data_IF_797373816624
#
_entry.id   IF_797373816624
#
_cell.length_a   1.000
_cell.length_b   1.000
_cell.length_c   1.000
_cell.angle_alpha   90.00
_cell.angle_beta   90.00
_cell.angle_gamma   90.00
#
_symmetry.space_group_name_H-M   'P 1'
#
loop_
_entity.id
_entity.type
_entity.pdbx_description
1 polymer ?
#
# COMPACT_ATOMS: atom_id res chain seq x y z
N UNK A 1 -2.33 29.08 56.44
CA UNK A 1 -3.27 28.76 54.67
C UNK A 1 -1.59 28.82 53.78
N UNK A 2 -1.24 28.24 53.12
CA UNK A 2 -1.63 26.67 53.77
C UNK A 2 -2.06 25.99 52.55
N UNK A 3 -1.56 25.89 51.24
CA UNK A 3 -1.82 25.35 49.83
C UNK A 3 -0.50 24.74 49.18
N UNK A 4 0.46 24.17 49.87
CA UNK A 4 1.63 23.41 48.71
C UNK A 4 0.84 22.36 48.49
N UNK A 5 0.22 22.39 47.13
CA UNK A 5 0.13 21.74 46.18
C UNK A 5 0.97 20.22 45.98
N UNK A 6 0.91 19.39 46.63
CA UNK A 6 1.77 17.91 46.33
C UNK A 6 1.66 17.72 45.04
N UNK A 7 2.08 18.07 44.28
CA UNK A 7 2.60 16.94 43.19
C UNK A 7 3.39 15.92 43.16
N UNK A 8 2.70 14.39 43.84
CA UNK A 8 3.40 13.45 44.11
C UNK A 8 3.07 13.68 42.47
N UNK A 9 4.26 12.70 41.80
CA UNK A 9 4.03 12.02 40.51
C UNK A 9 4.06 10.57 41.01
N UNK A 10 3.05 10.08 41.32
CA UNK A 10 2.96 8.30 41.36
C UNK A 10 3.81 7.61 40.23
N UNK A 11 4.76 6.88 40.58
CA UNK A 11 6.17 6.18 39.98
C UNK A 11 4.85 5.39 39.14
N UNK A 12 4.94 5.39 37.68
CA UNK A 12 4.42 4.86 36.74
C UNK A 12 4.31 3.27 37.29
N UNK A 13 3.75 2.44 37.26
CA UNK A 13 3.98 1.03 37.47
C UNK A 13 5.08 0.55 36.77
N UNK A 14 5.88 0.17 36.86
CA UNK A 14 7.08 -0.43 35.99
C UNK A 14 6.10 -1.68 35.56
N UNK A 15 5.89 -1.73 34.29
CA UNK A 15 5.47 -2.74 33.40
C UNK A 15 6.45 -3.56 33.85
N UNK A 16 6.51 -4.45 34.98
CA UNK A 16 6.86 -5.51 35.58
C UNK A 16 6.67 -6.82 33.97
N UNK A 17 7.96 -6.95 33.29
CA UNK A 17 7.39 -7.28 32.08
C UNK A 17 7.29 -8.87 32.67
N UNK A 18 5.48 -9.36 32.41
CA UNK A 18 5.89 -10.45 32.14
C UNK A 18 6.29 -11.14 31.45
N UNK A 19 7.51 -12.13 32.03
CA UNK A 19 8.12 -12.89 31.43
C UNK A 19 6.89 -14.14 31.37
N UNK A 20 6.34 -13.70 30.34
CA UNK A 20 5.26 -14.57 29.89
C UNK A 20 6.29 -16.12 29.34
N UNK A 21 6.02 -17.20 30.37
CA UNK A 21 6.90 -17.97 29.79
C UNK A 21 6.15 -18.61 28.53
N UNK A 22 6.87 -18.32 27.05
CA UNK A 22 6.34 -18.26 25.75
C UNK A 22 6.11 -20.02 25.48
N UNK A 23 5.01 -19.95 25.20
CA UNK A 23 5.14 -21.70 24.60
C UNK A 23 5.71 -21.64 23.46
N UNK A 24 6.23 -22.86 23.38
CA UNK A 24 7.27 -23.27 22.17
C UNK A 24 6.52 -22.89 21.00
N UNK A 25 5.16 -23.19 21.04
CA UNK A 25 3.93 -22.35 19.67
C UNK A 25 4.53 -20.63 19.90
N UNK A 26 4.27 -19.81 20.47
CA UNK A 26 4.52 -18.67 20.47
C UNK A 26 6.18 -18.21 20.09
N UNK A 27 7.09 -19.32 20.16
CA UNK A 27 8.60 -19.15 19.64
C UNK A 27 8.84 -19.41 18.60
N UNK A 28 7.94 -20.25 18.01
CA UNK A 28 8.18 -20.56 16.14
C UNK A 28 7.50 -19.88 15.87
N UNK A 29 6.12 -18.96 16.63
CA UNK A 29 5.53 -18.23 15.60
C UNK A 29 6.46 -17.01 15.49
N UNK A 30 6.75 -16.52 16.60
CA UNK A 30 8.00 -15.42 16.36
C UNK A 30 8.89 -15.73 15.61
N UNK A 31 9.93 -17.13 15.80
CA UNK A 31 10.72 -17.08 14.69
C UNK A 31 10.28 -17.01 13.04
N UNK A 32 9.12 -17.73 12.88
CA UNK A 32 8.52 -17.35 11.69
C UNK A 32 7.95 -16.59 11.01
N UNK A 33 7.77 -15.42 12.09
CA UNK A 33 7.90 -14.02 11.51
C UNK A 33 9.21 -13.00 11.21
N UNK A 34 9.78 -13.34 12.48
CA UNK A 34 10.83 -12.70 11.67
C UNK A 34 11.67 -13.18 10.61
N UNK A 35 11.55 -14.36 10.53
CA UNK A 35 12.58 -14.87 8.78
C UNK A 35 11.07 -14.37 7.61
N UNK A 36 9.99 -14.30 7.65
CA UNK A 36 9.00 -13.94 6.66
C UNK A 36 9.52 -12.24 6.58
N UNK A 37 9.77 -11.41 7.46
CA UNK A 37 9.89 -10.04 7.60
C UNK A 37 11.54 -9.62 6.97
N UNK A 38 12.85 -10.70 7.39
CA UNK A 38 13.79 -10.71 6.70
C UNK A 38 13.49 -10.47 5.08
N UNK A 39 13.28 -11.84 5.00
CA UNK A 39 13.28 -13.10 3.38
C UNK A 39 12.32 -12.18 2.82
N UNK A 40 11.31 -11.40 2.92
CA UNK A 40 9.95 -11.04 2.38
C UNK A 40 10.36 -10.69 0.66
N UNK A 41 11.12 -10.07 0.40
CA UNK A 41 12.11 -9.72 -0.67
C UNK A 41 11.90 -10.29 -1.55
N UNK A 42 12.89 -11.76 -0.72
CA UNK A 42 13.51 -12.76 -2.07
C UNK A 42 12.02 -13.87 -2.12
N UNK A 43 11.90 -14.00 -1.02
CA UNK A 43 10.11 -14.48 -1.33
C UNK A 43 9.30 -14.18 -2.27
N UNK A 44 9.18 -12.91 -2.64
CA UNK A 44 8.77 -12.21 -3.44
C UNK A 44 8.89 -12.34 -5.17
N UNK A 45 10.34 -12.35 -5.02
CA UNK A 45 11.33 -12.04 -6.25
C UNK A 45 11.29 -13.85 -6.90
N UNK A 46 11.30 -15.01 -5.79
CA UNK A 46 10.83 -15.99 -5.97
C UNK A 46 10.45 -17.06 -6.53
N UNK A 47 9.16 -16.29 -5.91
CA UNK A 47 7.41 -16.95 -6.27
C UNK A 47 7.29 -15.96 -7.39
N UNK A 48 7.17 -14.58 -7.64
CA UNK A 48 7.48 -14.27 -9.49
C UNK A 48 8.43 -14.96 -10.43
N UNK A 49 9.25 -15.80 -9.87
CA UNK A 49 10.32 -16.45 -11.06
C UNK A 49 9.92 -17.68 -10.97
N UNK A 50 9.23 -18.31 -10.36
CA UNK A 50 8.48 -19.77 -10.37
C UNK A 50 7.24 -19.23 -11.45
N UNK A 51 6.86 -18.29 -11.12
CA UNK A 51 5.23 -18.59 -11.61
C UNK A 51 6.00 -18.42 -13.05
N UNK A 52 6.60 -17.49 -13.35
CA UNK A 52 7.26 -17.16 -14.54
C UNK A 52 7.84 -18.15 -15.53
N UNK A 53 8.50 -19.44 -14.54
CA UNK A 53 9.44 -19.81 -15.23
C UNK A 53 8.47 -21.04 -15.70
N UNK A 54 7.58 -21.17 -14.77
CA UNK A 54 6.63 -22.39 -14.83
C UNK A 54 5.71 -22.05 -16.45
N UNK A 55 5.24 -20.93 -16.62
CA UNK A 55 4.54 -20.68 -17.64
C UNK A 55 5.50 -21.05 -18.71
N UNK A 56 6.84 -20.23 -19.09
CA UNK A 56 7.35 -20.84 -20.18
C UNK A 56 7.79 -21.69 -20.07
N UNK A 57 7.73 -22.98 -19.02
CA UNK A 57 8.07 -24.44 -19.17
C UNK A 57 7.39 -24.84 -19.70
N UNK A 58 6.12 -25.03 -19.64
CA UNK A 58 4.88 -25.64 -20.39
C UNK A 58 5.10 -26.00 -21.89
N UNK A 59 5.35 -25.24 -22.74
CA UNK A 59 5.49 -25.26 -23.85
C UNK A 59 6.90 -26.01 -24.41
N UNK A 60 7.52 -25.93 -23.66
CA UNK A 60 9.15 -26.99 -23.58
C UNK A 60 8.75 -28.15 -23.16
N UNK A 61 7.96 -28.26 -22.01
CA UNK A 61 7.72 -29.82 -21.54
C UNK A 61 6.64 -30.53 -22.95
N UNK A 62 5.90 -29.65 -23.33
CA UNK A 62 4.95 -30.30 -24.48
C UNK A 62 5.40 -30.71 -25.72
N UNK A 63 6.66 -29.92 -26.14
CA UNK A 63 7.28 -29.90 -27.22
C UNK A 63 8.54 -31.02 -27.21
N UNK A 64 8.70 -31.60 -25.87
CA UNK A 64 9.33 -32.77 -25.28
C UNK A 64 8.36 -34.43 -25.57
N UNK A 65 7.29 -33.76 -25.22
CA UNK A 65 6.29 -34.89 -25.23
C UNK A 65 6.06 -35.02 -23.98
N UNK A 66 6.40 -34.94 -22.96
CA UNK A 66 6.39 -34.61 -21.69
C UNK A 66 4.44 -34.30 -21.26
N UNK A 67 3.61 -34.43 -21.58
CA UNK A 67 2.36 -34.28 -21.43
C UNK A 67 1.39 -33.89 -20.36
N UNK A 68 2.13 -35.29 -19.38
CA UNK A 68 1.75 -35.97 -18.44
C UNK A 68 2.08 -34.89 -17.16
N UNK A 69 3.11 -33.67 -17.69
CA UNK A 69 3.24 -32.93 -16.28
C UNK A 69 2.95 -31.52 -16.82
N UNK A 70 3.36 -31.23 -18.17
CA UNK A 70 2.91 -30.23 -18.90
C UNK A 70 1.07 -29.86 -18.85
N UNK A 71 0.36 -30.95 -18.87
CA UNK A 71 -1.35 -30.01 -18.32
C UNK A 71 -1.45 -29.85 -17.18
N UNK A 72 -1.35 -30.62 -16.14
CA UNK A 72 -1.41 -30.34 -15.02
C UNK A 72 -0.64 -28.65 -14.76
N UNK A 73 0.10 -28.12 -15.44
CA UNK A 73 0.77 -26.78 -14.79
C UNK A 73 -0.02 -25.87 -15.69
N UNK A 74 -0.31 -26.18 -16.83
CA UNK A 74 -1.21 -25.79 -17.66
C UNK A 74 -2.00 -25.20 -17.11
N UNK A 75 -3.17 -26.38 -16.63
CA UNK A 75 -4.55 -26.68 -15.99
C UNK A 75 -4.05 -25.59 -14.45
N UNK A 76 -3.37 -25.63 -13.79
CA UNK A 76 -2.81 -24.89 -12.48
C UNK A 76 -2.82 -23.69 -12.16
N UNK A 77 -1.90 -23.16 -13.85
CA UNK A 77 -1.95 -21.31 -14.17
C UNK A 77 -3.34 -21.07 -14.67
N UNK A 78 -4.36 -21.72 -15.27
CA UNK A 78 -5.54 -21.02 -15.23
C UNK A 78 -6.09 -20.14 -13.79
N UNK A 79 -5.70 -20.58 -12.78
CA UNK A 79 -6.32 -19.98 -11.34
C UNK A 79 -5.60 -18.29 -11.73
N UNK A 80 -4.26 -18.39 -12.62
CA UNK A 80 -3.70 -16.83 -12.46
C UNK A 80 -4.28 -16.26 -13.57
N UNK A 81 -4.36 -17.35 -15.12
CA UNK A 81 -4.80 -16.48 -16.37
C UNK A 81 -5.35 -17.48 -16.98
N UNK A 82 -6.88 -16.97 -17.47
CA UNK A 82 -7.91 -17.15 -18.56
C UNK A 82 -7.16 -17.87 -20.00
N UNK A 83 -6.00 -17.65 -20.12
CA UNK A 83 -5.38 -18.25 -21.25
C UNK A 83 -5.81 -18.70 -22.55
N UNK A 84 -6.62 -17.41 -23.30
CA UNK A 84 -7.18 -17.34 -23.88
C UNK A 84 -6.03 -17.57 -25.22
N UNK A 85 -6.19 -18.25 -26.21
CA UNK A 85 -5.81 -19.33 -27.33
C UNK A 85 -5.17 -17.72 -28.39
N UNK A 86 -6.37 -17.02 -28.42
CA UNK A 86 -5.81 -15.46 -29.75
C UNK A 86 -5.17 -14.73 -29.15
N UNK A 87 -4.61 -14.63 -27.73
CA UNK A 87 -4.12 -13.90 -27.14
C UNK A 87 -2.64 -14.26 -26.27
N UNK A 88 -2.23 -15.56 -26.40
CA UNK A 88 -1.17 -16.19 -25.85
C UNK A 88 -0.15 -16.02 -27.14
N UNK A 89 1.27 -16.30 -26.29
CA UNK A 89 2.35 -16.68 -27.35
C UNK A 89 2.26 -18.12 -27.71
N UNK A 90 2.84 -18.10 -28.97
CA UNK A 90 3.30 -19.66 -29.03
C UNK A 90 4.65 -19.88 -29.18
N UNK A 91 4.92 -20.88 -28.52
CA UNK A 91 6.40 -21.45 -28.53
C UNK A 91 6.76 -23.14 -29.25
N UNK A 92 7.54 -23.56 -30.00
CA UNK A 92 7.57 -24.37 -30.75
C UNK A 92 6.14 -24.89 -31.02
N UNK A 93 5.20 -24.64 -31.64
CA UNK A 93 3.55 -24.83 -31.81
C UNK A 93 2.94 -24.51 -30.83
N UNK A 94 3.44 -25.02 -29.51
CA UNK A 94 2.36 -25.00 -28.16
C UNK A 94 2.28 -23.35 -27.56
N UNK A 95 0.81 -23.40 -27.00
CA UNK A 95 0.30 -21.94 -26.44
C UNK A 95 1.52 -22.13 -25.04
N UNK A 96 2.12 -20.48 -24.58
CA UNK A 96 2.22 -20.12 -23.73
C UNK A 96 1.32 -20.38 -22.24
N UNK A 97 2.00 -21.05 -21.11
CA UNK A 97 1.33 -21.15 -19.48
C UNK A 97 0.14 -19.65 -19.20
N UNK A 98 0.67 -18.73 -20.20
CA UNK A 98 -0.13 -17.47 -19.54
C UNK A 98 -0.23 -16.98 -21.23
N UNK A 99 -1.31 -15.95 -21.06
CA UNK A 99 -1.39 -15.01 -22.43
C UNK A 99 -0.33 -13.56 -22.39
N UNK A 100 -0.12 -13.11 -23.55
CA UNK A 100 0.66 -12.14 -23.85
C UNK A 100 0.89 -10.71 -22.43
N UNK A 101 -0.59 -10.42 -22.07
CA UNK A 101 -0.33 -9.10 -21.31
C UNK A 101 0.02 -9.92 -19.53
N UNK A 102 -0.59 -10.96 -18.97
CA UNK A 102 -0.11 -12.04 -18.29
C UNK A 102 1.26 -11.96 -17.55
N UNK A 103 1.92 -12.59 -19.14
CA UNK A 103 3.02 -12.99 -18.70
C UNK A 103 4.22 -11.60 -19.19
N UNK A 104 3.98 -10.99 -19.78
CA UNK A 104 4.86 -9.21 -19.51
C UNK A 104 4.51 -8.89 -18.08
N UNK A 105 3.15 -8.92 -17.55
CA UNK A 105 2.87 -8.19 -16.32
C UNK A 105 4.07 -9.16 -15.39
N UNK A 106 3.82 -10.53 -15.41
CA UNK A 106 4.60 -10.83 -14.01
C UNK A 106 5.91 -10.89 -14.66
N UNK A 107 6.53 -10.99 -15.98
CA UNK A 107 7.98 -10.91 -16.28
C UNK A 107 8.51 -9.98 -16.02
N UNK A 108 7.82 -8.57 -16.43
CA UNK A 108 8.24 -7.36 -15.96
C UNK A 108 8.52 -7.04 -14.29
N UNK A 109 7.52 -7.15 -13.13
CA UNK A 109 7.22 -7.62 -11.85
C UNK A 109 8.79 -8.35 -11.38
N UNK A 110 8.45 -9.57 -12.08
CA UNK A 110 9.64 -10.57 -11.95
C UNK A 110 11.31 -9.73 -12.06
N UNK A 111 11.68 -9.03 -12.97
CA UNK A 111 12.50 -8.23 -13.76
C UNK A 111 12.86 -7.34 -12.71
N UNK A 112 11.53 -6.53 -12.51
CA UNK A 112 11.84 -5.60 -11.09
C UNK A 112 12.23 -5.83 -9.69
N UNK A 113 11.67 -6.92 -9.39
CA UNK A 113 11.75 -7.54 -8.23
C UNK A 113 13.39 -8.42 -7.96
N UNK A 114 13.65 -8.75 -9.02
CA UNK A 114 15.13 -9.26 -8.70
C UNK A 114 16.57 -7.81 -8.85
N UNK A 115 16.17 -7.35 -9.59
CA UNK A 115 16.38 -5.88 -9.73
C UNK A 115 16.67 -5.39 -8.24
N UNK A 116 15.38 -4.94 -7.70
CA UNK A 116 15.28 -4.61 -6.26
C UNK A 116 16.27 -5.34 -5.40
N UNK A 117 16.39 -6.70 -5.46
CA UNK A 117 16.87 -7.41 -4.73
C UNK A 117 18.37 -7.51 -4.63
N UNK A 118 18.82 -6.89 -6.09
CA UNK A 118 20.43 -7.38 -6.34
C UNK A 118 20.99 -6.13 -6.29
N UNK A 119 20.01 -4.98 -5.91
CA UNK A 119 20.52 -3.74 -5.44
C UNK A 119 20.56 -3.33 -4.09
N UNK A 120 20.30 -4.43 -3.51
CA UNK A 120 20.23 -4.14 -1.59
C UNK A 120 19.30 -3.45 -1.41
N UNK A 121 17.86 -3.59 -1.74
CA UNK A 121 16.96 -2.73 -1.46
C UNK A 121 17.51 -1.62 -1.06
N UNK A 122 18.05 -0.90 -2.17
CA UNK A 122 18.45 0.61 -2.44
C UNK A 122 17.83 1.48 -3.56
N UNK A 123 16.70 0.83 -3.93
CA UNK A 123 16.28 1.75 -5.51
C UNK A 123 15.29 3.05 -4.68
N UNK A 124 15.29 3.94 -4.92
CA UNK A 124 14.27 5.19 -4.92
C UNK A 124 12.69 4.76 -5.31
N UNK A 125 11.89 5.19 -4.37
CA UNK A 125 10.48 5.09 -3.92
C UNK A 125 9.86 6.28 -5.26
N UNK A 126 9.27 5.75 -6.52
CA UNK A 126 8.61 6.45 -7.36
C UNK A 126 7.49 7.13 -6.31
N UNK A 127 7.39 8.33 -6.80
CA UNK A 127 6.02 9.42 -6.60
C UNK A 127 4.48 8.80 -6.77
N UNK A 128 3.42 8.83 -6.15
CA UNK A 128 2.21 8.36 -6.77
C UNK A 128 1.62 8.59 -7.82
N UNK A 129 1.55 9.65 -8.28
CA UNK A 129 0.90 10.27 -9.62
C UNK A 129 2.20 9.40 -10.82
N UNK A 130 3.45 9.31 -10.77
CA UNK A 130 4.07 8.29 -11.44
C UNK A 130 3.56 7.12 -11.77
N UNK A 131 3.63 6.13 -10.45
CA UNK A 131 2.80 5.07 -10.38
C UNK A 131 1.34 4.76 -11.09
N UNK A 132 0.29 6.34 -11.04
CA UNK A 132 -0.84 6.11 -11.89
C UNK A 132 -0.42 6.38 -12.78
N UNK A 133 0.24 6.68 -13.67
CA UNK A 133 0.82 7.22 -14.88
C UNK A 133 1.11 5.97 -16.04
N UNK A 134 2.33 4.99 -14.97
CA UNK A 134 2.46 3.83 -15.75
C UNK A 134 1.32 2.80 -15.69
N UNK A 135 -0.03 3.26 -14.83
CA UNK A 135 -0.87 2.16 -15.00
C UNK A 135 -2.07 2.38 -16.27
N UNK A 136 -1.88 3.89 -16.02
CA UNK A 136 -2.88 4.37 -16.80
C UNK A 136 -3.57 4.26 -18.52
N UNK A 137 -2.36 3.29 -19.62
CA UNK A 137 -2.00 2.81 -20.89
C UNK A 137 -2.46 1.47 -20.51
N UNK A 138 -2.68 0.62 -19.53
CA UNK A 138 -3.10 -1.31 -19.18
C UNK A 138 -4.82 -0.71 -19.03
N UNK A 139 -5.29 0.17 -17.95
CA UNK A 139 -6.43 0.25 -18.01
C UNK A 139 -7.10 1.05 -18.72
N UNK A 140 -6.50 1.70 -20.02
CA UNK A 140 -7.37 2.35 -21.30
C UNK A 140 -7.26 1.11 -22.27
N UNK A 141 -5.93 0.34 -22.51
CA UNK A 141 -6.12 -0.77 -23.54
C UNK A 141 -7.23 -2.09 -23.10
N UNK A 142 -7.31 -2.70 -21.18
CA UNK A 142 -8.06 -3.37 -20.88
C UNK A 142 -9.26 -3.02 -20.83
N UNK A 143 -9.72 -1.69 -20.85
CA UNK A 143 -11.85 -0.88 -20.69
C UNK A 143 -11.87 -1.06 -22.25
N UNK A 144 -10.90 -0.49 -23.18
CA UNK A 144 -11.36 -0.33 -24.60
C UNK A 144 -11.60 -1.56 -25.58
N UNK A 145 -10.32 -2.78 -24.98
CA UNK A 145 -10.91 -3.74 -25.57
C UNK A 145 -11.90 -4.67 -24.91
N UNK A 146 -12.01 -4.69 -23.57
CA UNK A 146 -13.70 -5.46 -22.87
C UNK A 146 -14.97 -4.80 -23.21
N UNK A 147 -14.91 -2.96 -23.97
CA UNK A 147 -16.29 -3.09 -24.40
C UNK A 147 -16.06 -3.03 -26.24
N UNK A 148 -15.29 -3.65 -26.49
CA UNK A 148 -15.15 -4.16 -27.83
C UNK A 148 -14.93 -3.35 -28.87
N UNK A 149 -14.48 -2.34 -28.23
CA UNK A 149 -14.32 -0.72 -29.20
C UNK A 149 -13.17 -1.08 -29.84
N UNK A 150 -12.34 -2.02 -29.73
CA UNK A 150 -10.86 -1.87 -30.41
C UNK A 150 -10.38 -3.81 -30.13
N UNK A 151 -9.95 -4.39 -31.11
CA UNK A 151 -8.92 -5.51 -30.52
C UNK A 151 -7.34 -5.42 -30.43
N UNK A 152 -6.48 -5.62 -29.63
CA UNK A 152 -5.47 -5.56 -28.62
C UNK A 152 -4.57 -6.20 -29.35
N UNK A 153 -3.10 -5.53 -30.28
CA UNK A 153 -2.41 -5.91 -30.91
C UNK A 153 -1.50 -6.64 -29.73
N UNK A 154 -0.60 -7.84 -30.16
CA UNK A 154 0.33 -8.11 -28.81
C UNK A 154 1.39 -7.59 -28.55
N UNK A 155 1.75 -6.58 -29.78
CA UNK A 155 2.94 -5.15 -28.73
C UNK A 155 2.40 -4.60 -27.79
N UNK A 156 0.78 -3.95 -28.15
CA UNK A 156 0.70 -3.34 -26.98
C UNK A 156 -0.20 -3.92 -25.55
N UNK A 157 -0.01 -5.37 -25.97
CA UNK A 157 -0.66 -6.30 -24.47
C UNK A 157 0.77 -6.06 -24.11
N UNK A 158 1.96 -6.48 -24.28
CA UNK A 158 3.44 -6.15 -24.26
C UNK A 158 3.50 -4.88 -23.37
N UNK A 159 3.51 -4.04 -24.10
CA UNK A 159 4.28 -2.46 -23.62
C UNK A 159 3.40 -2.18 -22.60
N UNK A 160 1.66 -2.10 -22.42
CA UNK A 160 0.85 -2.14 -21.14
C UNK A 160 0.84 -2.49 -20.19
N UNK A 161 1.36 -4.06 -20.01
CA UNK A 161 1.67 -5.37 -19.53
C UNK A 161 3.13 -4.71 -18.48
N UNK A 162 4.16 -4.58 -19.27
CA UNK A 162 5.39 -3.97 -19.25
C UNK A 162 5.29 -3.23 -17.96
N UNK A 163 4.72 -2.06 -18.53
CA UNK A 163 4.85 -0.98 -17.68
C UNK A 163 4.09 -0.85 -16.39
N UNK A 164 2.54 -1.65 -16.57
CA UNK A 164 1.90 -1.54 -15.21
C UNK A 164 2.93 -2.43 -14.34
N UNK A 165 3.64 -4.02 -14.40
CA UNK A 165 4.22 -4.58 -13.62
C UNK A 165 4.81 -4.33 -13.46
N UNK A 166 5.95 -3.10 -14.27
CA UNK A 166 7.37 -2.42 -13.68
C UNK A 166 6.78 -1.66 -12.42
N UNK A 167 6.02 -0.43 -13.32
CA UNK A 167 5.36 0.48 -12.28
C UNK A 167 4.67 0.08 -11.04
N UNK A 168 3.90 -1.12 -10.63
CA UNK A 168 3.64 -1.89 -9.51
C UNK A 168 4.74 -2.20 -8.62
N UNK A 169 5.87 -2.69 -9.07
CA UNK A 169 6.89 -3.33 -8.44
C UNK A 169 7.54 -2.43 -7.59
N UNK A 170 8.06 -1.10 -8.40
CA UNK A 170 8.69 0.23 -8.38
C UNK A 170 7.88 0.95 -7.15
N UNK A 171 7.28 0.82 -7.23
CA UNK A 171 6.07 1.64 -6.36
C UNK A 171 5.97 0.63 -5.13
N UNK A 172 5.58 -0.19 -5.33
CA UNK A 172 5.26 -1.34 -4.05
C UNK A 172 6.48 -1.35 -3.21
N UNK A 173 7.90 -2.00 -3.87
CA UNK A 173 8.55 -2.70 -2.91
C UNK A 173 9.36 -1.64 -1.85
N UNK A 174 9.75 -0.73 -2.18
CA UNK A 174 10.30 0.53 -1.99
C UNK A 174 9.09 1.09 -0.50
N UNK A 175 7.56 1.56 -0.65
CA UNK A 175 7.08 1.53 0.17
C UNK A 175 6.64 0.35 0.82
N UNK A 176 6.62 -0.81 0.91
CA UNK A 176 6.87 -1.81 1.76
C UNK A 176 8.37 -1.74 2.65
N UNK A 177 9.31 -1.83 1.59
CA UNK A 177 10.62 -1.83 2.87
C UNK A 177 10.58 -0.43 3.59
N UNK A 178 9.80 0.65 3.39
CA UNK A 178 9.60 2.15 4.49
C UNK A 178 8.97 1.49 5.72
N UNK A 179 7.75 0.91 5.54
CA UNK A 179 6.51 0.34 6.45
C UNK A 179 7.12 -0.73 7.04
N UNK A 180 7.99 -1.31 6.77
CA UNK A 180 8.65 -2.31 7.30
C UNK A 180 9.99 -1.96 8.17
N UNK A 181 10.40 -0.41 7.97
CA UNK A 181 11.44 -0.38 9.21
C UNK A 181 11.08 0.72 9.48
N UNK A 182 9.98 1.03 9.72
CA UNK A 182 9.39 2.14 10.33
C UNK A 182 9.06 1.34 11.81
N UNK A 183 9.90 1.69 13.00
CA UNK A 183 9.44 1.67 13.91
C UNK A 183 8.40 1.74 15.25
N UNK A 184 7.63 0.79 15.81
CA UNK A 184 6.37 1.31 16.25
C UNK A 184 6.98 2.56 17.67
N UNK A 185 6.28 3.18 17.87
CA UNK A 185 6.39 4.71 18.70
C UNK A 185 7.31 4.41 19.74
N UNK A 186 7.64 4.62 20.94
CA UNK A 186 7.85 4.37 22.12
C UNK A 186 6.76 4.97 22.64
N UNK A 187 6.39 3.90 23.73
CA UNK A 187 5.09 4.32 24.91
C UNK A 187 5.33 5.57 25.06
N UNK A 188 6.55 6.06 25.85
CA UNK A 188 6.45 7.12 26.33
C UNK A 188 6.41 8.89 25.21
N UNK A 189 6.13 7.98 23.75
CA UNK A 189 5.63 9.10 22.99
C UNK A 189 4.69 8.73 22.35
N UNK A 190 3.63 7.86 22.77
CA UNK A 190 2.37 7.78 22.46
C UNK A 190 1.64 8.43 23.52
N UNK A 191 2.20 8.26 25.05
CA UNK A 191 1.36 9.35 26.19
C UNK A 191 1.73 10.71 25.61
N UNK A 192 2.76 11.01 25.23
CA UNK A 192 2.99 12.40 25.17
C UNK A 192 2.19 12.90 23.77
N UNK A 193 2.02 12.59 22.91
CA UNK A 193 0.70 12.10 21.70
C UNK A 193 -0.07 12.90 23.03
N UNK A 194 -1.16 11.98 23.02
CA UNK A 194 -2.64 11.91 23.78
C UNK A 194 -2.30 13.25 24.42
N UNK A 195 -1.48 13.39 25.58
CA UNK A 195 -1.34 15.13 26.25
C UNK A 195 -1.92 16.24 25.39
N UNK A 196 -1.98 16.36 24.11
CA UNK A 196 -1.47 17.15 22.76
C UNK A 196 0.13 17.36 22.63
N UNK A 197 1.00 16.96 23.25
CA UNK A 197 2.33 17.28 23.06
C UNK A 197 3.31 16.97 21.28
N UNK A 198 4.08 17.10 21.14
CA UNK A 198 4.72 17.04 20.00
C UNK A 198 5.81 16.26 20.05
N UNK A 199 5.99 14.98 19.38
CA UNK A 199 7.45 13.99 19.36
C UNK A 199 8.39 14.56 18.70
N UNK A 200 9.15 15.09 18.74
CA UNK A 200 10.76 15.55 17.77
C UNK A 200 11.24 14.28 17.22
N UNK A 201 11.29 14.22 16.19
CA UNK A 201 12.04 13.21 15.38
C UNK A 201 13.34 13.18 15.67
N UNK A 202 14.06 13.52 16.98
CA UNK A 202 15.40 12.93 17.41
C UNK A 202 15.01 12.06 18.60
N UNK A 203 13.58 12.36 19.39
CA UNK A 203 13.63 11.63 20.41
C UNK A 203 12.80 9.49 20.09
N UNK A 204 12.57 9.88 18.80
CA UNK A 204 12.41 8.67 17.84
C UNK A 204 13.50 7.92 17.50
N UNK A 205 14.56 8.77 17.00
CA UNK A 205 16.10 8.68 16.50
C UNK A 205 16.95 7.80 17.78
N UNK A 206 16.69 8.20 18.94
CA UNK A 206 17.01 8.02 20.03
C UNK A 206 16.96 6.45 20.62
N UNK A 207 15.42 6.36 20.70
CA UNK A 207 14.81 5.03 21.00
C UNK A 207 14.85 3.90 19.69
N UNK A 208 15.56 4.24 18.06
CA UNK A 208 15.58 3.43 16.94
C UNK A 208 16.55 4.15 16.26
N UNK A 209 17.94 3.79 16.95
CA UNK A 209 18.70 4.14 16.29
C UNK A 209 19.30 3.56 14.46
N UNK A 210 18.81 2.35 14.38
CA UNK A 210 18.89 1.90 13.15
C UNK A 210 17.54 2.02 11.71
N UNK A 211 16.83 2.80 12.27
CA UNK A 211 15.92 3.54 11.21
C UNK A 211 16.20 4.83 10.25
N UNK A 212 16.49 4.98 9.23
CA UNK A 212 16.84 5.97 8.38
C UNK A 212 15.23 6.78 8.18
N UNK A 213 15.92 7.74 9.63
CA UNK A 213 14.71 8.58 9.72
C UNK A 213 15.21 10.20 8.05
N UNK A 214 14.05 10.04 7.60
CA UNK A 214 14.48 11.56 6.36
C UNK A 214 14.80 12.60 6.84
N UNK A 215 16.17 13.62 6.64
CA UNK A 215 16.17 14.98 7.53
C UNK A 215 15.18 15.90 7.86
N UNK A 216 14.31 16.02 6.94
CA UNK A 216 13.20 17.31 6.64
C UNK A 216 12.01 17.22 7.59
N UNK A 217 11.81 16.75 8.29
CA UNK A 217 10.53 16.89 9.18
C UNK A 217 11.23 16.91 10.52
N UNK A 218 11.05 18.26 11.72
CA UNK A 218 11.39 18.03 12.72
C UNK A 218 10.64 17.96 13.82
N UNK A 219 9.31 17.18 13.49
CA UNK A 219 8.23 16.84 13.94
C UNK A 219 7.29 15.68 13.34
N UNK A 220 7.12 14.55 14.23
CA UNK A 220 6.39 13.59 13.52
C UNK A 220 4.83 14.38 13.71
N UNK A 221 4.18 14.49 12.79
CA UNK A 221 2.78 14.77 12.90
C UNK A 221 2.17 13.70 12.75
N UNK A 222 1.33 13.21 13.74
CA UNK A 222 0.59 12.14 14.20
C UNK A 222 -0.69 12.99 14.22
N UNK A 223 -1.68 12.95 13.13
CA UNK A 223 -2.98 13.11 13.48
C UNK A 223 -3.55 12.07 13.91
N UNK A 224 -3.83 12.00 15.12
CA UNK A 224 -4.85 10.88 15.94
C UNK A 224 -5.45 10.35 15.25
N UNK A 225 -5.11 8.95 14.55
CA UNK A 225 -6.80 8.27 14.21
C UNK A 225 -7.34 8.51 15.68
N UNK A 226 -9.01 9.42 15.00
CA UNK A 226 -9.61 9.03 16.17
C UNK A 226 -9.77 7.75 16.77
N UNK A 227 -10.01 7.56 17.69
CA UNK A 227 -10.69 6.62 18.76
C UNK A 227 -11.78 6.25 17.53
N UNK A 228 -12.08 4.82 16.84
CA UNK A 228 -13.23 4.54 16.20
C UNK A 228 -14.14 4.01 18.10
N UNK A 229 -14.69 5.32 18.01
CA UNK A 229 -15.43 4.81 19.54
C UNK A 229 -17.00 4.06 18.69
N UNK A 230 -16.65 3.10 19.07
CA UNK A 230 -18.07 2.10 18.84
C UNK A 230 -18.76 2.96 19.51
N UNK A 231 -19.94 2.67 19.43
CA UNK A 231 -21.29 3.62 20.17
C UNK A 231 -21.23 4.69 19.91
N UNK A 232 -21.74 5.64 18.98
CA UNK A 232 -23.25 6.20 19.01
C UNK A 232 -23.83 6.54 17.68
N UNK A 233 -25.17 6.81 17.69
CA UNK A 233 -25.90 6.83 16.25
C UNK A 233 -25.17 7.91 15.33
N UNK A 234 -25.36 8.15 13.70
CA UNK A 234 -24.76 9.28 12.98
C UNK A 234 -25.69 10.47 13.44
N UNK A 235 -25.51 11.30 13.48
CA UNK A 235 -25.43 12.80 13.75
C UNK A 235 -25.01 13.25 12.27
N UNK A 236 -26.20 13.72 11.43
CA UNK A 236 -26.24 14.17 10.04
C UNK A 236 -25.22 15.85 10.18
N UNK A 237 -24.18 15.97 9.14
CA UNK A 237 -23.87 17.58 9.58
C UNK A 237 -24.75 18.77 8.96
N UNK A 238 -25.33 19.13 10.09
CA UNK A 238 -26.12 20.67 9.92
C UNK A 238 -25.18 21.73 9.11
N UNK A 239 -26.06 21.91 7.96
CA UNK A 239 -25.04 23.25 7.38
C UNK A 239 -25.79 24.21 8.09
N UNK A 240 -24.65 25.54 8.07
CA UNK A 240 -24.55 26.17 9.02
C UNK A 240 -24.83 27.08 7.78
N UNK A 241 -26.15 27.27 8.00
CA UNK A 241 -26.95 28.64 7.27
C UNK A 241 -27.05 29.71 8.59
N UNK A 242 -25.95 31.09 7.91
CA UNK A 242 -25.92 32.22 8.51
C UNK A 242 -27.03 32.78 8.62
N UNK A 243 -27.67 33.39 9.87
CA UNK A 243 -29.28 34.54 10.21
C UNK A 243 -29.06 35.41 9.74
N UNK A 244 -29.56 35.95 8.87
CA UNK A 244 -30.01 37.27 7.93
C UNK A 244 -31.02 37.97 9.43
N UNK A 245 -30.06 39.35 10.38
CA UNK A 245 -31.11 39.54 11.34
C UNK A 245 -32.22 40.51 11.04
N UNK A 246 -33.91 39.95 11.26
CA UNK A 246 -34.75 40.75 10.70
C UNK A 246 -35.11 42.46 11.66
N UNK A 247 -35.01 43.57 11.03
CA UNK A 247 -35.51 44.48 11.42
C UNK A 247 -36.59 45.11 11.37
N UNK A 248 -37.36 45.04 12.69
CA UNK A 248 -39.01 45.67 12.83
C UNK A 248 -38.80 46.79 12.23
N UNK A 249 -40.56 46.22 11.33
CA UNK A 249 -40.89 47.58 11.45
C UNK A 249 -42.12 48.59 11.73
N UNK A 250 -41.60 49.94 12.13
CA UNK A 250 -42.82 50.54 12.25
C UNK A 250 -42.88 51.63 11.24
N UNK A 251 -44.48 52.17 11.07
CA UNK A 251 -45.06 52.65 9.94
C UNK A 251 -45.63 54.05 10.48
N UNK A 252 -46.06 54.70 9.35
CA UNK A 252 -46.54 56.13 9.31
C UNK A 252 -45.67 57.47 9.19
N UNK A 253 -45.70 58.18 8.16
CA UNK A 253 -46.43 58.84 7.35
C UNK A 253 -46.36 60.47 8.44
N UNK A 254 -45.18 61.52 8.37
CA UNK A 254 -45.98 62.87 7.86
C UNK A 254 -45.18 63.50 7.37
N UNK A 255 -45.00 64.10 6.45
CA UNK A 255 -45.75 65.45 5.65
C UNK A 255 -44.77 66.44 5.20
N UNK A 256 -44.51 66.57 3.66
CA UNK A 256 -44.11 67.91 3.15
C UNK A 256 -42.83 68.27 3.11
N UNK A 257 -43.33 68.82 1.85
CA UNK A 257 -42.62 70.46 1.40
C UNK A 257 -41.42 70.22 0.21
N UNK A 258 -41.35 70.82 -0.67
CA UNK A 258 -40.57 71.73 -1.66
C UNK A 258 -39.33 71.40 -2.39
N UNK A 259 -39.29 71.60 -3.62
CA UNK A 259 -39.49 72.36 -4.33
C UNK A 259 -38.36 72.26 -5.59
N UNK A 260 -39.39 73.11 -6.62
CA UNK A 260 -38.30 72.96 -7.67
C UNK A 260 -38.74 71.71 -8.99
#
# INVERSE_FOLDING_TARGET
MAIQHMFHSEPVPQSTSLAKKQSPLLKLVNRLGDFLLEYWAHIITVSLGLLVSAAIAVPFLSYLGLDAISKPIFFALHYVCAQIPSHSFYIYGHQLGLCARNFSIYASMFIGSLIFVLSKKRFPGIPWYVWILLLLPMAWDGLTQMFGLRESDWILRVITGTLFGLGNVWFVLPLMQKSLLEPPLPPQAYQRLQQGGRVPTYAVRSAYPACPVQPEQPYVNVTPIAHVEASTEPVMPTLAVEPLQPSSTSPSTQAGHNAL
#
